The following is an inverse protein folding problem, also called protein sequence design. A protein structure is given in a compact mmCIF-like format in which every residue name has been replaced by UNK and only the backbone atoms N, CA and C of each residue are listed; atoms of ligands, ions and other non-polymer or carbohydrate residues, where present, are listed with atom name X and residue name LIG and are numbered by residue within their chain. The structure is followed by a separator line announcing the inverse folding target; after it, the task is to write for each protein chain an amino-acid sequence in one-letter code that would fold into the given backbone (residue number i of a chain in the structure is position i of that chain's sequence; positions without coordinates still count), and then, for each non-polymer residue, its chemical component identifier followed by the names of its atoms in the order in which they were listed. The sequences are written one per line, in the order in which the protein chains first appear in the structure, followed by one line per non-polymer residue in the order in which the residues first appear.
data_IF_804671616927
#
_entry.id   IF_804671616927
#
_cell.length_a   1.000
_cell.length_b   1.000
_cell.length_c   1.000
_cell.angle_alpha   90.00
_cell.angle_beta   90.00
_cell.angle_gamma   90.00
#
_symmetry.space_group_name_H-M   'P 1'
#
loop_
_entity.id
_entity.type
_entity.pdbx_description
1 polymer ?
#
# COMPACT_ATOMS: atom_id res chain seq x y z
N UNK A 1 -17.54 16.84 9.30
CA UNK A 1 -18.36 16.17 8.91
C UNK A 1 -16.98 15.29 8.35
N UNK A 2 -16.90 13.73 9.22
CA UNK A 2 -15.39 13.05 8.83
C UNK A 2 -15.76 12.59 7.28
N UNK A 3 -14.33 13.48 6.86
CA UNK A 3 -13.86 13.00 5.28
C UNK A 3 -13.33 11.47 4.73
N UNK A 4 -14.03 10.71 4.01
CA UNK A 4 -12.70 9.67 4.22
C UNK A 4 -11.53 9.92 3.90
N UNK A 5 -10.68 9.54 4.29
CA UNK A 5 -9.19 9.40 3.51
C UNK A 5 -8.99 9.45 2.38
N UNK A 6 -9.44 8.81 1.55
CA UNK A 6 -9.39 8.74 0.13
C UNK A 6 -9.98 10.09 -0.57
N UNK A 7 -10.86 10.85 0.50
CA UNK A 7 -11.51 12.34 0.29
C UNK A 7 -11.06 13.33 0.21
N UNK A 8 -10.07 12.97 1.74
CA UNK A 8 -9.83 14.01 2.56
C UNK A 8 -8.35 14.76 1.66
N UNK A 9 -8.09 16.18 1.86
CA UNK A 9 -6.74 17.04 1.67
C UNK A 9 -5.67 17.09 2.65
N UNK A 10 -6.34 16.73 4.05
CA UNK A 10 -5.31 16.60 5.37
C UNK A 10 -5.23 15.21 5.59
N UNK A 11 -4.25 15.10 5.93
CA UNK A 11 -4.00 13.61 6.36
C UNK A 11 -3.70 13.57 7.95
N UNK A 12 -4.58 13.65 8.87
CA UNK A 12 -4.42 13.58 10.10
C UNK A 12 -4.09 11.94 10.88
N UNK A 13 -3.14 11.81 11.76
CA UNK A 13 -2.32 10.75 11.88
C UNK A 13 -1.76 9.43 11.16
N UNK A 14 -0.55 10.36 10.09
CA UNK A 14 0.35 9.51 9.25
C UNK A 14 1.11 8.92 9.77
N UNK A 15 1.84 10.27 10.32
CA UNK A 15 3.34 9.87 10.92
C UNK A 15 2.92 8.72 11.73
N UNK A 16 1.97 8.56 12.37
CA UNK A 16 1.21 8.25 13.58
C UNK A 16 1.30 6.18 13.48
N UNK A 17 0.43 6.31 12.32
CA UNK A 17 0.31 5.59 11.84
C UNK A 17 1.49 4.50 10.56
N UNK A 18 2.56 5.20 10.26
CA UNK A 18 3.86 4.64 10.02
C UNK A 18 4.58 4.28 11.28
N UNK A 19 4.41 5.18 12.34
CA UNK A 19 5.09 4.56 13.25
C UNK A 19 4.92 3.39 13.65
N UNK A 20 3.57 2.95 13.78
CA UNK A 20 2.50 2.17 14.48
C UNK A 20 2.61 0.96 13.39
N UNK A 21 2.96 1.02 12.10
CA UNK A 21 3.22 -0.38 11.30
C UNK A 21 4.31 -0.73 11.24
N UNK A 22 5.38 0.05 11.06
CA UNK A 22 6.87 0.09 11.62
C UNK A 22 7.35 -0.64 13.05
N UNK A 23 6.89 -0.55 14.04
CA UNK A 23 6.71 -1.42 15.51
C UNK A 23 5.81 -2.46 15.42
N UNK A 24 4.98 -2.30 14.48
CA UNK A 24 3.99 -4.03 14.49
C UNK A 24 4.92 -4.55 13.63
N UNK A 25 5.08 -4.38 12.51
CA UNK A 25 6.56 -4.96 11.61
C UNK A 25 7.50 -5.74 12.48
N UNK A 26 8.18 -4.49 13.11
CA UNK A 26 9.01 -5.50 14.20
C UNK A 26 8.73 -5.80 15.24
N UNK A 27 7.62 -5.61 15.88
CA UNK A 27 7.40 -6.78 17.40
C UNK A 27 7.02 -8.08 16.37
N UNK A 28 6.52 -8.47 15.09
CA UNK A 28 6.09 -9.58 14.60
C UNK A 28 7.21 -10.30 13.82
N UNK A 29 8.40 -10.13 13.62
CA UNK A 29 9.71 -10.67 13.21
C UNK A 29 10.22 -11.54 14.58
N UNK A 30 10.92 -12.56 14.55
CA UNK A 30 11.59 -13.61 15.86
C UNK A 30 13.59 -13.35 14.87
N UNK A 31 14.14 -13.07 15.45
CA UNK A 31 15.29 -13.52 15.16
C UNK A 31 15.66 -14.19 13.90
N UNK A 32 16.38 -13.44 12.77
CA UNK A 32 16.42 -14.23 11.54
C UNK A 32 15.23 -13.91 10.70
N UNK A 33 13.95 -13.78 10.91
CA UNK A 33 13.19 -13.81 10.28
C UNK A 33 12.93 -12.53 9.14
N UNK A 34 12.72 -12.48 7.92
CA UNK A 34 11.99 -11.10 7.24
C UNK A 34 10.89 -11.51 6.35
N UNK A 35 10.38 -10.24 6.01
CA UNK A 35 9.29 -10.15 5.14
C UNK A 35 9.46 -10.09 4.11
N UNK A 36 8.80 -11.36 3.44
CA UNK A 36 9.18 -11.70 1.97
C UNK A 36 8.63 -10.56 0.95
N UNK A 37 7.44 -10.01 1.36
CA UNK A 37 6.73 -8.97 1.03
C UNK A 37 5.46 -8.19 1.69
N UNK A 38 4.68 -7.54 1.58
CA UNK A 38 3.82 -6.94 2.32
C UNK A 38 2.63 -6.95 1.37
N UNK A 39 1.23 -7.12 2.14
CA UNK A 39 -0.42 -6.92 1.45
C UNK A 39 -0.70 -5.84 2.34
N UNK A 40 -1.38 -4.48 1.53
CA UNK A 40 -2.08 -3.38 1.94
C UNK A 40 -3.02 -3.20 1.55
N UNK A 41 -4.21 -2.66 1.85
CA UNK A 41 -5.28 -1.81 1.28
C UNK A 41 -5.63 -0.36 1.81
N UNK A 42 -6.24 0.25 0.73
CA UNK A 42 -6.55 1.59 0.61
C UNK A 42 -5.87 2.61 0.89
N UNK A 43 -5.67 3.06 2.10
CA UNK A 43 -4.64 4.15 2.56
C UNK A 43 -3.77 3.37 3.29
N UNK A 44 -3.44 2.31 3.65
CA UNK A 44 -2.42 1.36 4.49
C UNK A 44 -1.89 1.10 2.85
N UNK A 45 -1.86 1.47 1.73
CA UNK A 45 -1.15 1.35 0.47
C UNK A 45 -0.34 2.69 0.82
N UNK A 46 -0.62 3.51 0.78
CA UNK A 46 0.59 4.69 1.17
C UNK A 46 1.30 4.51 2.20
N UNK A 47 0.91 4.03 3.25
CA UNK A 47 1.35 3.83 4.49
C UNK A 47 2.57 2.41 3.87
N UNK A 48 2.26 1.55 3.57
CA UNK A 48 3.32 0.72 2.86
C UNK A 48 4.17 1.19 2.04
N UNK A 49 3.94 2.25 1.24
CA UNK A 49 5.02 2.62 0.06
C UNK A 49 6.16 3.85 0.93
N UNK A 50 5.81 3.98 1.60
CA UNK A 50 6.46 4.62 2.67
C UNK A 50 7.21 3.94 3.88
N UNK A 51 7.32 3.06 4.01
CA UNK A 51 7.77 2.01 5.01
C UNK A 51 8.55 0.88 4.05
N UNK A 52 8.07 0.21 2.51
CA UNK A 52 8.94 0.23 1.60
C UNK A 52 10.17 1.40 1.43
N UNK A 53 9.73 2.81 0.82
CA UNK A 53 10.87 3.60 0.78
C UNK A 53 12.19 3.82 1.81
N UNK A 54 11.52 3.92 2.83
CA UNK A 54 12.34 3.50 4.29
C UNK A 54 13.76 2.67 3.86
N UNK A 55 12.66 0.97 3.70
CA UNK A 55 13.34 -0.47 3.66
C UNK A 55 14.39 0.06 2.20
N UNK A 56 13.99 0.48 1.70
CA UNK A 56 15.19 0.58 0.10
C UNK A 56 16.41 1.54 0.83
N UNK A 57 16.15 2.28 1.43
CA UNK A 57 17.68 3.25 2.33
C UNK A 57 17.98 2.93 3.61
N UNK A 58 17.20 1.97 4.19
CA UNK A 58 17.49 0.95 5.44
C UNK A 58 17.71 -0.32 5.70
N UNK A 59 18.82 -0.78 4.81
CA UNK A 59 19.05 -2.28 5.59
C UNK A 59 18.86 -2.91 6.41
N UNK A 60 18.74 -2.49 7.77
CA UNK A 60 17.50 -2.56 8.83
C UNK A 60 16.66 -2.68 9.29
N UNK A 61 16.02 -2.15 8.08
CA UNK A 61 14.47 -1.93 8.38
C UNK A 61 13.27 -3.37 8.24
N UNK A 62 12.48 -3.47 8.76
CA UNK A 62 11.98 -4.92 8.68
C UNK A 62 11.65 -5.41 7.56
N UNK A 63 11.13 -4.77 6.52
CA UNK A 63 10.96 -4.67 5.45
C UNK A 63 12.24 -4.49 3.91
N UNK A 64 13.22 -4.75 4.63
CA UNK A 64 14.62 -4.47 3.78
C UNK A 64 14.46 -5.45 2.63
N UNK A 65 14.02 -6.98 2.94
CA UNK A 65 14.40 -8.19 2.24
C UNK A 65 12.77 -7.99 1.59
N UNK A 66 12.01 -7.43 1.50
CA UNK A 66 10.29 -7.55 0.98
C UNK A 66 10.34 -7.30 -0.32
N UNK A 67 9.92 -8.48 -1.24
CA UNK A 67 10.95 -8.09 -2.60
C UNK A 67 8.95 -8.05 -3.41
N UNK A 68 7.91 -8.54 -2.77
CA UNK A 68 6.86 -8.01 -3.52
C UNK A 68 5.45 -7.27 -2.49
N UNK A 69 4.88 -6.67 -3.12
CA UNK A 69 4.36 -5.26 -2.64
C UNK A 69 2.42 -5.86 -3.41
N UNK A 70 1.52 -6.28 -2.46
CA UNK A 70 0.21 -6.30 -2.77
C UNK A 70 -0.43 -5.32 -2.69
N UNK A 71 -0.85 -4.43 -3.03
CA UNK A 71 -1.58 -3.04 -3.11
C UNK A 71 -2.93 -2.74 -3.45
N UNK A 72 -3.81 -2.86 -2.30
CA UNK A 72 -5.22 -3.17 -2.76
C UNK A 72 -6.49 -1.75 -2.76
N UNK A 73 -6.53 -0.90 -4.16
CA UNK A 73 -7.45 -0.04 -3.99
C UNK A 73 -6.83 1.22 -3.74
N UNK A 74 -5.22 0.93 -3.44
CA UNK A 74 -4.14 2.10 -3.08
C UNK A 74 -4.56 3.28 -4.19
N UNK A 75 -3.88 4.53 -3.35
CA UNK A 75 -3.70 5.56 -4.11
C UNK A 75 -2.74 6.41 -3.51
N UNK A 76 -2.06 7.84 -4.00
CA UNK A 76 -1.31 8.76 -3.82
C UNK A 76 -2.20 9.47 -2.46
N UNK A 77 -2.43 9.79 -1.58
CA UNK A 77 -2.90 10.42 -0.71
C UNK A 77 -2.52 12.21 -1.39
N UNK A 78 -3.83 13.39 -1.22
CA UNK A 78 -3.76 14.62 -1.75
C UNK A 78 -3.49 15.39 -0.98
N UNK A 79 -3.21 15.18 0.48
CA UNK A 79 -2.44 16.29 1.12
C UNK A 79 -0.81 16.19 0.53
N UNK A 80 -0.44 17.30 0.78
CA UNK A 80 0.64 17.60 0.06
C UNK A 80 2.22 16.50 0.31
N UNK A 81 1.84 17.22 2.02
CA UNK A 81 3.43 16.54 2.51
C UNK A 81 3.07 15.46 2.74
N UNK A 82 2.09 14.75 2.93
CA UNK A 82 1.78 12.97 2.90
C UNK A 82 2.39 12.92 1.36
N UNK A 83 1.53 13.08 0.17
CA UNK A 83 2.06 12.81 -1.02
C UNK A 83 3.67 12.99 -1.18
N UNK A 84 4.27 14.27 -0.85
CA UNK A 84 5.56 14.16 -1.14
C UNK A 84 6.50 13.21 -0.39
N UNK A 85 6.38 12.42 0.76
CA UNK A 85 6.95 11.48 1.04
C UNK A 85 6.68 10.35 0.59
N UNK A 86 5.84 9.85 -0.48
CA UNK A 86 5.47 8.47 -1.22
C UNK A 86 6.65 8.97 -2.65
N UNK A 87 7.22 10.16 -3.00
CA UNK A 87 7.64 10.57 -3.98
C UNK A 87 9.19 10.22 -3.64
N UNK A 88 9.99 9.79 -4.89
CA UNK A 88 11.53 9.61 -4.82
C UNK A 88 12.12 8.86 -6.07
N UNK A 89 12.99 7.80 -6.05
CA UNK A 89 13.73 7.14 -7.10
C UNK A 89 12.74 5.75 -6.91
N UNK A 90 12.33 5.68 -8.04
CA UNK A 90 11.24 4.00 -8.43
C UNK A 90 12.04 3.30 -7.49
N UNK A 91 10.73 2.38 -6.48
CA UNK A 91 10.70 1.66 -5.75
C UNK A 91 11.01 0.34 -6.27
N UNK A 92 12.49 -0.60 -6.16
CA UNK A 92 12.44 -1.83 -6.95
C UNK A 92 12.07 -2.67 -6.29
N UNK A 93 10.80 -2.87 -5.46
CA UNK A 93 9.96 -3.77 -4.80
C UNK A 93 9.16 -4.15 -6.34
N UNK A 94 9.23 -5.65 -6.36
CA UNK A 94 7.69 -6.04 -7.45
C UNK A 94 6.14 -5.19 -7.00
N UNK A 95 5.72 -4.82 -7.67
CA UNK A 95 3.93 -4.77 -7.21
C UNK A 95 3.27 -5.25 -8.12
N UNK A 96 1.89 -5.66 -7.37
CA UNK A 96 0.61 -5.66 -8.04
C UNK A 96 -0.38 -5.18 -7.24
N UNK A 97 -1.08 -4.11 -8.33
CA UNK A 97 -1.62 -3.52 -7.88
C UNK A 97 -3.33 -3.74 -8.50
N UNK A 98 -4.50 -3.82 -7.18
CA UNK A 98 -5.45 -4.54 -7.10
C UNK A 98 -6.65 -3.35 -7.11
N UNK A 99 -6.88 -2.87 -8.14
CA UNK A 99 -8.68 -1.72 -8.75
C UNK A 99 -9.68 -2.22 -8.81
N UNK A 100 -10.69 -1.81 -8.69
CA UNK A 100 -12.19 -2.28 -8.60
C UNK A 100 -12.50 -1.77 -9.81
N UNK A 101 -13.34 -2.51 -10.58
CA UNK A 101 -14.04 -1.61 -11.52
C UNK A 101 -14.75 -0.73 -11.59
N UNK A 102 -15.63 -0.76 -10.43
CA UNK A 102 -16.65 0.10 -10.17
C UNK A 102 -16.47 1.05 -8.92
N UNK A 103 -14.90 1.54 -8.41
CA UNK A 103 -14.74 2.11 -7.83
C UNK A 103 -14.91 3.33 -7.98
N UNK A 104 -15.58 3.95 -7.15
CA UNK A 104 -15.56 5.71 -7.82
C UNK A 104 -15.27 6.74 -6.27
N UNK A 105 -14.60 5.85 -5.01
CA UNK A 105 -13.62 6.63 -4.15
C UNK A 105 -12.28 6.78 -4.44
N UNK A 106 -11.62 5.20 -4.96
CA UNK A 106 -10.62 5.45 -5.36
C UNK A 106 -10.70 4.70 -7.19
N UNK A 107 -10.51 5.79 -7.60
CA UNK A 107 -10.55 5.83 -9.55
C UNK A 107 -9.76 4.56 -9.93
N UNK A 108 -9.64 4.28 -10.82
CA UNK A 108 -8.43 3.27 -11.70
C UNK A 108 -7.61 4.46 -11.52
N UNK A 109 -7.19 5.70 -12.17
CA UNK A 109 -6.26 6.51 -12.53
C UNK A 109 -5.63 6.65 -11.19
N UNK A 110 -6.31 6.79 -9.71
CA UNK A 110 -5.66 6.79 -8.67
C UNK A 110 -4.74 5.85 -8.51
N UNK A 111 -5.31 4.71 -8.61
CA UNK A 111 -4.43 3.57 -8.36
C UNK A 111 -3.12 3.35 -9.56
N UNK A 112 -3.56 3.69 -10.72
CA UNK A 112 -2.54 3.66 -11.37
C UNK A 112 -1.25 4.57 -11.24
N UNK A 113 -1.66 5.82 -10.36
CA UNK A 113 -0.52 7.02 -9.92
C UNK A 113 0.62 6.37 -8.99
N UNK A 114 -0.47 5.96 -7.46
CA UNK A 114 0.37 4.82 -6.83
C UNK A 114 1.21 3.96 -7.64
N UNK A 115 1.23 3.22 -8.47
CA UNK A 115 1.60 2.07 -10.12
C UNK A 115 2.70 2.84 -9.96
N UNK A 116 2.39 3.93 -10.88
CA UNK A 116 3.72 4.57 -11.30
C UNK A 116 5.18 5.04 -10.35
N UNK A 117 5.07 4.92 -8.90
CA UNK A 117 5.70 5.16 -8.28
C UNK A 117 6.80 3.65 -7.98
N UNK A 118 6.36 2.62 -8.50
CA UNK A 118 7.15 1.49 -8.45
C UNK A 118 7.70 1.03 -10.03
N UNK A 119 9.20 0.47 -9.99
CA UNK A 119 9.90 0.32 -11.22
C UNK A 119 9.33 -1.30 -12.01
N UNK A 120 8.65 -2.13 -10.94
CA UNK A 120 8.08 -3.20 -11.98
C UNK A 120 6.77 -3.14 -11.07
N UNK A 121 5.83 -2.87 -12.16
CA UNK A 121 4.40 -3.13 -11.72
C UNK A 121 3.36 -3.94 -12.23
N UNK A 122 2.29 -4.64 -12.20
CA UNK A 122 1.77 -5.37 -12.58
C UNK A 122 0.04 -4.78 -12.03
N UNK A 123 -1.11 -4.56 -13.16
CA UNK A 123 -2.05 -4.04 -12.62
C UNK A 123 -3.17 -5.23 -12.86
N UNK A 124 -3.88 -5.21 -11.97
CA UNK A 124 -5.24 -6.71 -12.23
C UNK A 124 -6.13 -5.19 -11.90
N UNK A 125 -7.15 -5.39 -12.79
CA UNK A 125 -8.78 -4.91 -12.33
C UNK A 125 -9.56 -6.07 -12.24
N UNK A 126 -10.06 -5.83 -11.07
CA UNK A 126 -10.85 -7.27 -10.66
C UNK A 126 -12.45 -6.30 -10.79
N UNK A 127 -13.21 -7.58 -10.78
CA UNK A 127 -14.24 -7.60 -11.22
C UNK A 127 -15.27 -7.05 -9.98
N UNK A 128 -16.02 -5.49 -10.02
CA UNK A 128 -16.41 -5.02 -8.51
C UNK A 128 -16.30 -3.89 -8.00
N UNK A 129 -16.85 -3.21 -7.03
CA UNK A 129 -15.93 -2.46 -5.95
C UNK A 129 -14.51 -3.01 -5.50
N UNK A 130 -13.46 -1.96 -5.09
CA UNK A 130 -12.52 -2.94 -4.31
C UNK A 130 -12.50 -3.45 -3.02
N UNK A 131 -13.58 -3.03 -2.21
CA UNK A 131 -14.00 -3.54 -1.38
C UNK A 131 -14.97 -4.59 -1.37
N UNK A 132 -15.85 -4.84 -2.18
CA UNK A 132 -16.17 -5.99 -2.47
C UNK A 132 -15.47 -7.59 -3.54
N UNK A 133 -14.95 -6.54 -3.86
CA UNK A 133 -14.26 -7.80 -5.23
C UNK A 133 -12.82 -8.46 -4.07
N UNK A 134 -12.38 -7.60 -3.12
CA UNK A 134 -10.93 -8.22 -2.13
C UNK A 134 -12.38 -9.28 -1.06
N UNK A 135 -14.08 -9.08 -0.51
CA UNK A 135 -15.05 -9.78 -0.30
C UNK A 135 -15.33 -11.26 -0.97
N UNK A 136 -15.34 -10.96 -1.99
CA UNK A 136 -15.67 -12.12 -2.98
C UNK A 136 -14.22 -12.61 -3.29
N UNK A 137 -13.06 -12.37 -3.33
CA UNK A 137 -12.24 -13.29 -4.31
C UNK A 137 -11.46 -13.37 -2.96
N UNK A 138 -11.47 -13.46 -1.70
CA UNK A 138 -11.56 -14.34 -0.18
C UNK A 138 -11.91 -15.26 0.09
N UNK A 139 -13.61 -15.11 -0.30
CA UNK A 139 -14.49 -15.88 0.23
C UNK A 139 -14.32 -17.22 -1.00
N UNK A 140 -13.98 -16.74 -2.28
CA UNK A 140 -13.90 -17.91 -3.70
C UNK A 140 -12.62 -18.92 -3.46
N UNK A 141 -11.47 -17.83 -2.54
CA UNK A 141 -10.14 -18.55 -2.83
C UNK A 141 -9.91 -18.88 -1.19
N UNK A 142 -10.49 -19.60 -0.45
CA UNK A 142 -9.86 -20.01 1.21
C UNK A 142 -9.21 -21.06 0.09
N UNK A 143 -8.08 -20.35 0.31
CA UNK A 143 -6.78 -21.59 0.59
C UNK A 143 -6.97 -22.34 1.88
N UNK A 144 -7.71 -23.76 1.47
CA UNK A 144 -7.63 -25.03 2.43
C UNK A 144 -6.22 -25.31 2.36
#
# INVERSE_FOLDING_TARGET
ALVRPAQSYACVGFEEGIASAREAARAALKDGQQFDGVLSFSQGCAVATCLLREAQLDKGHPLASARLAILVGGFVPRDPDTAARLRGDALKVHSLHVSGANDLLVTKARSESLAELYAVMEFLRALGNSDKSCRHYWRAHRLT
#
